data_IF_635130532149
#
_entry.id   IF_635130532149
#
_cell.length_a   1.000
_cell.length_b   1.000
_cell.length_c   1.000
_cell.angle_alpha   90.00
_cell.angle_beta   90.00
_cell.angle_gamma   90.00
#
_symmetry.space_group_name_H-M   'P 1'
#
loop_
_entity.id
_entity.type
_entity.pdbx_description
1 polymer ?
#
# COMPACT_ATOMS: atom_id res chain seq x y z
N UNK A 1 -48.82 26.08 34.98
CA UNK A 1 -47.26 26.30 34.89
C UNK A 1 -47.28 25.32 33.45
N UNK A 2 -47.26 25.51 31.98
CA UNK A 2 -47.29 24.88 31.02
C UNK A 2 -45.54 24.82 30.48
N UNK A 3 -45.19 23.28 30.72
CA UNK A 3 -43.74 22.67 30.37
C UNK A 3 -43.73 22.72 28.95
N UNK A 4 -43.01 23.58 27.87
CA UNK A 4 -43.10 23.25 27.10
C UNK A 4 -42.19 22.25 26.92
N UNK A 5 -42.21 21.06 25.93
CA UNK A 5 -41.36 19.71 25.57
C UNK A 5 -40.83 20.61 24.09
N UNK A 6 -39.38 21.05 24.08
CA UNK A 6 -38.65 21.42 22.60
C UNK A 6 -38.51 19.60 22.02
N UNK A 7 -39.01 19.58 20.93
CA UNK A 7 -38.19 18.04 19.88
C UNK A 7 -36.68 18.12 19.75
N UNK A 8 -36.15 17.46 20.19
CA UNK A 8 -35.31 16.56 19.84
C UNK A 8 -34.72 16.44 18.28
N UNK A 9 -33.96 17.46 17.78
CA UNK A 9 -33.83 16.71 16.33
C UNK A 9 -33.08 15.82 16.48
N UNK A 10 -33.08 14.92 15.53
CA UNK A 10 -32.21 14.30 15.11
C UNK A 10 -30.72 14.56 14.18
N UNK A 11 -29.86 13.71 14.79
CA UNK A 11 -28.38 13.80 14.39
C UNK A 11 -28.15 13.15 13.55
N UNK A 12 -28.03 14.28 12.76
CA UNK A 12 -28.12 13.68 11.18
C UNK A 12 -26.55 12.96 11.20
N UNK A 13 -26.37 11.98 10.60
CA UNK A 13 -25.57 10.70 10.91
C UNK A 13 -24.56 11.70 10.03
N UNK A 14 -22.88 11.83 9.98
CA UNK A 14 -22.52 12.27 9.05
C UNK A 14 -21.95 11.47 8.34
N UNK A 15 -22.65 11.00 6.92
CA UNK A 15 -22.08 9.99 6.30
C UNK A 15 -20.64 10.19 6.01
N UNK A 16 -19.55 9.29 6.20
CA UNK A 16 -18.10 9.58 6.11
C UNK A 16 -18.34 9.98 4.40
N UNK A 17 -17.69 10.93 3.99
CA UNK A 17 -17.19 12.01 2.31
C UNK A 17 -16.40 10.59 2.20
N UNK A 18 -17.03 10.44 0.82
CA UNK A 18 -15.75 9.24 -0.06
C UNK A 18 -14.64 10.25 0.18
N UNK A 19 -13.47 9.29 0.74
CA UNK A 19 -11.72 9.31 0.48
C UNK A 19 -12.09 10.23 -0.78
N UNK A 20 -10.98 11.07 -0.58
CA UNK A 20 -10.49 11.37 -2.22
C UNK A 20 -9.76 10.25 -3.03
N UNK A 21 -9.94 9.89 -3.86
CA UNK A 21 -9.35 8.23 -4.63
C UNK A 21 -8.03 9.34 -5.10
N UNK A 22 -6.57 9.30 -4.89
CA UNK A 22 -5.53 9.59 -5.54
C UNK A 22 -5.09 8.89 -6.68
N UNK A 23 -4.87 9.03 -8.01
CA UNK A 23 -4.11 8.18 -8.93
C UNK A 23 -2.57 7.63 -8.57
N UNK A 24 -2.38 6.34 -8.54
CA UNK A 24 -1.34 6.12 -8.63
C UNK A 24 -0.65 5.91 -9.99
N UNK A 25 0.60 6.70 -10.23
CA UNK A 25 1.32 6.35 -11.34
C UNK A 25 2.43 5.66 -11.27
N UNK A 26 2.90 4.65 -11.92
CA UNK A 26 4.39 4.53 -12.29
C UNK A 26 4.98 4.76 -13.12
N UNK A 27 6.54 4.92 -13.33
CA UNK A 27 7.44 5.32 -14.21
C UNK A 27 7.34 3.38 -14.87
N UNK A 28 7.87 3.42 -16.01
CA UNK A 28 8.30 2.33 -17.25
C UNK A 28 9.22 1.44 -16.27
N UNK A 29 10.38 2.36 -15.26
CA UNK A 29 11.37 1.38 -14.54
C UNK A 29 10.67 0.56 -13.73
N UNK A 30 10.00 1.30 -12.54
CA UNK A 30 9.65 1.16 -11.38
C UNK A 30 8.23 0.02 -11.95
N UNK A 31 7.34 0.73 -12.95
CA UNK A 31 6.59 -1.00 -12.89
C UNK A 31 7.48 -1.97 -13.39
N UNK A 32 8.66 -2.02 -13.95
CA UNK A 32 9.22 -3.25 -14.57
C UNK A 32 9.75 -4.18 -13.12
N UNK A 33 10.24 -3.05 -12.27
CA UNK A 33 11.02 -3.53 -11.07
C UNK A 33 9.60 -3.74 -10.18
N UNK A 34 8.40 -3.65 -10.09
CA UNK A 34 7.43 -4.56 -9.84
C UNK A 34 7.08 -5.62 -10.47
N UNK A 35 7.13 -5.65 -11.71
CA UNK A 35 6.69 -7.13 -12.03
C UNK A 35 8.18 -7.99 -12.18
N UNK A 36 9.19 -7.68 -12.05
CA UNK A 36 10.21 -8.74 -11.64
C UNK A 36 9.82 -9.14 -9.99
N UNK A 37 9.56 -8.06 -9.05
CA UNK A 37 9.67 -8.26 -7.57
C UNK A 37 8.32 -9.19 -7.40
N UNK A 38 7.30 -9.22 -8.50
CA UNK A 38 6.44 -10.61 -8.25
C UNK A 38 6.75 -11.74 -8.49
N UNK A 39 7.36 -11.55 -10.35
CA UNK A 39 7.76 -13.09 -10.26
C UNK A 39 8.73 -13.93 -10.04
N UNK A 40 9.90 -13.03 -9.17
CA UNK A 40 10.47 -13.41 -8.37
C UNK A 40 10.28 -13.95 -6.52
N UNK A 41 8.52 -13.36 -6.35
CA UNK A 41 8.01 -13.88 -5.08
C UNK A 41 7.62 -15.01 -5.50
N UNK A 42 6.74 -15.27 -6.63
CA UNK A 42 6.95 -16.50 -6.99
C UNK A 42 7.52 -17.75 -7.50
N UNK A 43 8.52 -17.00 -7.72
CA UNK A 43 9.68 -18.50 -8.29
C UNK A 43 10.01 -18.67 -6.60
N UNK A 44 10.33 -18.04 -5.90
CA UNK A 44 10.79 -18.40 -4.49
C UNK A 44 9.81 -18.82 -3.20
N UNK A 45 8.14 -18.58 -3.46
CA UNK A 45 7.36 -19.11 -2.77
C UNK A 45 7.80 -17.84 -1.54
N UNK A 46 7.63 -17.18 -1.67
CA UNK A 46 7.98 -16.48 -0.21
C UNK A 46 7.61 -14.67 -0.74
N UNK A 47 6.76 -13.95 0.53
CA UNK A 47 6.73 -12.42 0.32
C UNK A 47 7.97 -11.92 0.17
N UNK A 48 7.97 -10.69 -0.97
CA UNK A 48 8.81 -10.24 -1.04
C UNK A 48 9.11 -8.24 -0.65
N UNK A 49 9.19 -7.65 -0.58
CA UNK A 49 9.74 -6.56 -0.51
C UNK A 49 10.70 -5.56 -0.96
N UNK A 50 9.99 -4.20 -1.35
CA UNK A 50 11.13 -3.06 -1.82
C UNK A 50 10.84 -1.61 -1.10
N UNK A 51 12.08 -1.08 -1.51
CA UNK A 51 11.81 0.75 -1.18
C UNK A 51 11.19 1.24 -2.46
N UNK A 52 9.56 2.20 -2.33
CA UNK A 52 9.41 3.40 -2.85
C UNK A 52 10.18 4.15 -3.18
N UNK A 53 10.85 5.33 -4.26
CA UNK A 53 10.87 6.37 -4.27
C UNK A 53 9.65 6.86 -5.02
N UNK A 54 8.52 8.23 -4.15
CA UNK A 54 7.89 8.91 -4.53
C UNK A 54 7.39 10.16 -4.79
N UNK A 55 6.83 10.99 -5.75
CA UNK A 55 6.50 12.13 -5.57
C UNK A 55 5.07 12.30 -5.71
N UNK A 56 4.27 13.35 -5.03
CA UNK A 56 3.25 13.80 -5.03
C UNK A 56 2.85 15.54 -5.74
N UNK A 57 2.08 14.79 -6.37
CA UNK A 57 1.40 16.15 -7.57
C UNK A 57 0.21 16.01 -7.70
N UNK A 58 -0.98 17.24 -7.38
CA UNK A 58 -1.91 17.49 -7.34
C UNK A 58 -3.09 16.07 -7.38
N UNK A 59 -3.17 15.51 -5.94
CA UNK A 59 -3.82 14.46 -5.79
C UNK A 59 -3.03 13.51 -6.47
N UNK A 60 -2.03 12.98 -7.59
CA UNK A 60 -1.52 11.85 -8.01
C UNK A 60 -0.52 11.75 -7.40
N UNK A 61 -0.15 10.25 -6.96
CA UNK A 61 1.48 9.51 -6.60
C UNK A 61 1.98 9.12 -7.24
N UNK A 62 3.18 9.66 -7.66
CA UNK A 62 4.36 9.17 -9.05
C UNK A 62 5.33 8.92 -8.10
N UNK A 63 5.16 7.37 -8.46
CA UNK A 63 6.17 6.03 -7.92
C UNK A 63 6.92 6.30 -9.48
N UNK A 64 8.95 6.30 -8.47
CA UNK A 64 9.64 6.68 -9.91
C UNK A 64 10.88 5.59 -9.92
N UNK A 65 11.10 5.10 -8.47
CA UNK A 65 11.93 3.66 -8.21
C UNK A 65 11.46 3.10 -7.24
N UNK A 66 11.71 1.54 -7.28
CA UNK A 66 11.29 0.28 -6.91
C UNK A 66 12.73 0.19 -6.46
N UNK A 67 13.54 -0.28 -5.28
CA UNK A 67 14.68 -0.71 -4.90
C UNK A 67 14.24 -2.01 -4.34
N UNK A 68 14.57 -3.18 -4.51
CA UNK A 68 14.17 -4.77 -3.91
C UNK A 68 15.29 -4.93 -2.43
N UNK A 69 14.56 -5.31 -1.72
CA UNK A 69 14.88 -6.10 -0.28
C UNK A 69 15.18 -7.09 -0.37
N UNK A 70 16.29 -7.63 0.13
CA UNK A 70 16.68 -8.98 0.70
C UNK A 70 15.79 -9.39 1.48
N UNK A 71 15.28 -10.55 1.66
CA UNK A 71 14.20 -11.39 2.32
C UNK A 71 14.43 -11.10 4.08
N UNK A 72 13.78 -11.17 4.38
CA UNK A 72 13.66 -11.67 6.21
C UNK A 72 12.87 -12.28 6.50
N UNK A 73 13.12 -13.58 7.66
CA UNK A 73 11.72 -13.97 7.55
C UNK A 73 10.52 -14.36 6.61
N UNK A 74 11.33 -14.70 5.74
CA UNK A 74 10.00 -14.31 4.51
C UNK A 74 9.21 -15.84 4.59
N UNK A 75 7.85 -15.89 3.97
CA UNK A 75 7.51 -17.30 3.73
C UNK A 75 6.29 -16.79 2.69
N UNK A 76 5.14 -18.01 2.35
CA UNK A 76 4.43 -17.56 1.56
C UNK A 76 2.97 -16.38 1.96
N UNK A 77 2.79 -15.93 3.39
CA UNK A 77 2.05 -16.26 4.10
C UNK A 77 2.56 -14.72 4.89
N UNK A 78 3.78 -14.36 5.05
CA UNK A 78 4.37 -12.64 5.55
C UNK A 78 5.95 -12.90 5.29
N UNK A 79 6.01 -11.38 5.58
CA UNK A 79 7.50 -11.19 5.92
C UNK A 79 7.65 -9.98 6.18
N UNK A 80 9.29 -9.94 7.15
CA UNK A 80 9.19 -9.46 8.49
C UNK A 80 9.54 -7.82 7.81
N UNK A 81 9.01 -6.84 8.83
CA UNK A 81 9.09 -5.26 8.43
C UNK A 81 10.10 -4.79 8.98
N UNK A 82 11.09 -5.39 9.00
CA UNK A 82 12.00 -4.90 10.19
C UNK A 82 12.83 -3.92 9.11
N UNK A 83 13.67 -4.60 7.67
CA UNK A 83 14.38 -3.99 6.90
C UNK A 83 13.49 -2.73 6.20
N UNK A 84 12.38 -2.93 5.76
CA UNK A 84 11.47 -1.73 4.96
C UNK A 84 11.31 -0.78 5.96
N UNK A 85 10.99 -1.00 7.79
CA UNK A 85 10.62 0.31 7.88
C UNK A 85 11.76 0.98 8.22
N UNK A 86 13.42 -0.13 8.46
CA UNK A 86 14.65 0.96 8.45
C UNK A 86 15.13 1.44 7.38
N UNK A 87 14.97 1.03 6.45
CA UNK A 87 15.54 1.31 4.68
C UNK A 87 15.01 2.14 4.10
N UNK A 88 13.44 1.88 4.13
CA UNK A 88 12.75 2.55 3.25
C UNK A 88 12.44 3.60 3.44
N UNK A 89 12.84 4.61 4.22
CA UNK A 89 12.70 5.96 4.44
C UNK A 89 13.56 7.21 4.01
N UNK A 90 12.80 8.54 4.38
CA UNK A 90 13.09 9.24 3.75
C UNK A 90 14.74 9.73 4.19
N UNK A 91 15.97 10.80 3.04
CA UNK A 91 14.96 11.45 1.99
C UNK A 91 14.96 10.42 0.75
N UNK A 92 15.89 9.30 0.96
CA UNK A 92 15.63 8.89 -0.35
C UNK A 92 14.45 7.81 -0.82
N UNK A 93 13.95 7.03 0.17
CA UNK A 93 12.62 6.55 -0.04
C UNK A 93 11.51 6.79 0.45
N UNK A 94 10.26 6.99 0.04
CA UNK A 94 9.12 7.25 0.49
C UNK A 94 8.12 6.22 0.68
N UNK A 95 8.36 5.05 1.55
CA UNK A 95 7.74 4.15 1.53
C UNK A 95 8.10 2.60 0.83
N UNK A 96 7.14 1.99 0.98
CA UNK A 96 7.40 0.39 0.92
C UNK A 96 6.43 -0.36 -0.39
N UNK A 97 6.67 -1.36 -0.76
CA UNK A 97 5.60 -2.06 -1.24
C UNK A 97 6.20 -3.49 -1.19
N UNK A 98 5.02 -4.42 -0.72
CA UNK A 98 5.58 -6.07 -0.90
C UNK A 98 4.29 -6.74 -1.50
N UNK A 99 4.84 -8.08 -1.70
CA UNK A 99 3.78 -9.13 -2.62
C UNK A 99 3.21 -9.46 -1.87
N UNK A 100 1.78 -9.88 -1.74
CA UNK A 100 0.82 -11.07 -1.37
C UNK A 100 0.71 -12.03 -2.22
N UNK A 101 1.60 -13.63 -2.08
CA UNK A 101 1.54 -14.91 -2.81
C UNK A 101 0.50 -15.82 -2.24
N UNK A 102 0.06 -16.07 -1.06
CA UNK A 102 -0.46 -16.91 -0.45
C UNK A 102 -2.11 -16.63 -1.23
N UNK A 103 -2.22 -17.99 -1.23
CA UNK A 103 -4.07 -18.07 -1.90
C UNK A 103 -4.91 -18.47 -0.52
N UNK A 104 -5.62 -17.19 -0.78
CA UNK A 104 -6.89 -17.53 0.95
C UNK A 104 -7.77 -18.05 0.62
N UNK A 105 -8.76 -17.47 -0.84
CA UNK A 105 -10.23 -18.83 -1.02
C UNK A 105 -10.10 -18.02 -2.83
N UNK A 106 -10.80 -19.36 -3.32
CA UNK A 106 -10.68 -19.37 -4.93
C UNK A 106 -9.47 -18.85 -5.53
N UNK A 107 -7.94 -19.54 -5.06
CA UNK A 107 -7.22 -18.83 -6.18
C UNK A 107 -6.62 -17.78 -6.51
N UNK A 108 -7.19 -16.59 -5.20
CA UNK A 108 -6.58 -15.28 -5.18
C UNK A 108 -6.12 -14.90 -4.33
N UNK A 109 -4.69 -14.18 -3.97
CA UNK A 109 -4.07 -13.61 -3.28
C UNK A 109 -5.11 -12.38 -2.17
N UNK A 110 -4.33 -12.36 -1.17
CA UNK A 110 -5.60 -10.97 -0.47
C UNK A 110 -5.27 -9.75 -0.87
N UNK A 111 -6.11 -8.83 -1.26
CA UNK A 111 -6.17 -7.35 -2.00
C UNK A 111 -5.65 -6.48 -1.26
N UNK A 112 -5.82 -6.76 0.35
CA UNK A 112 -6.11 -5.67 0.94
C UNK A 112 -4.84 -5.67 2.20
N UNK A 113 -4.30 -4.80 2.48
CA UNK A 113 -3.25 -4.74 3.80
C UNK A 113 -4.37 -5.60 5.01
N UNK A 114 -2.95 -6.31 5.22
CA UNK A 114 -3.28 -7.44 6.41
C UNK A 114 -3.29 -6.68 7.68
N UNK A 115 -3.40 -6.94 9.24
CA UNK A 115 -3.65 -6.16 10.38
C UNK A 115 -2.12 -6.49 10.60
N UNK A 116 -1.12 -7.25 10.40
CA UNK A 116 0.01 -6.74 10.30
C UNK A 116 0.92 -5.93 9.36
N UNK A 117 0.43 -5.78 8.22
CA UNK A 117 0.65 -4.41 7.52
C UNK A 117 0.27 -2.94 8.11
N UNK A 118 -0.82 -3.08 8.25
CA UNK A 118 -0.73 -1.95 9.36
C UNK A 118 -0.03 -1.60 10.57
N UNK A 119 0.11 -2.30 11.25
CA UNK A 119 1.34 -2.36 12.03
C UNK A 119 2.74 -1.77 11.68
N UNK A 120 3.43 -2.40 10.45
CA UNK A 120 4.30 -2.09 9.87
C UNK A 120 4.55 -0.95 9.64
N UNK A 121 3.30 -0.28 8.73
CA UNK A 121 3.01 1.23 8.13
C UNK A 121 3.00 2.36 9.47
N UNK A 122 2.33 1.89 11.07
CA UNK A 122 2.79 2.69 11.76
C UNK A 122 4.14 2.69 12.49
N UNK A 123 4.68 1.42 12.37
CA UNK A 123 6.13 1.45 12.86
C UNK A 123 6.69 2.61 11.96
N UNK A 124 6.44 2.24 10.59
CA UNK A 124 7.31 2.92 9.51
C UNK A 124 6.77 4.56 9.78
N UNK A 125 5.64 5.20 10.02
CA UNK A 125 5.51 6.50 10.81
C UNK A 125 6.11 6.81 11.99
N UNK A 126 6.50 6.15 12.93
CA UNK A 126 6.88 6.37 14.35
C UNK A 126 8.62 6.33 14.11
N UNK A 127 9.06 5.63 13.44
CA UNK A 127 10.49 5.99 12.87
C UNK A 127 10.78 7.04 11.96
N UNK A 128 9.86 7.63 11.10
CA UNK A 128 10.56 8.20 10.07
C UNK A 128 9.60 10.07 10.53
N UNK A 129 8.28 9.81 11.33
CA UNK A 129 7.80 10.91 11.03
C UNK A 129 6.65 11.59 10.12
N UNK A 130 6.59 10.87 9.16
CA UNK A 130 6.03 11.36 8.21
C UNK A 130 5.18 10.01 7.08
N UNK A 131 4.44 10.52 6.35
CA UNK A 131 3.53 9.91 6.23
C UNK A 131 4.10 9.36 4.83
N UNK A 132 3.83 7.65 4.65
CA UNK A 132 4.66 6.90 3.79
C UNK A 132 3.65 6.26 2.46
N UNK A 133 4.08 6.04 1.52
CA UNK A 133 3.84 5.23 0.22
C UNK A 133 3.71 3.82 0.36
N UNK A 134 2.71 3.41 0.62
CA UNK A 134 2.48 2.11 1.07
C UNK A 134 1.73 1.08 -0.54
N UNK A 135 2.33 -0.02 -1.04
CA UNK A 135 1.30 -0.94 -1.55
C UNK A 135 1.91 -2.23 -1.65
N UNK A 136 0.99 -2.96 -1.84
CA UNK A 136 0.40 -4.31 -1.86
C UNK A 136 0.58 -4.69 -3.66
N UNK A 137 1.42 -5.56 -3.90
CA UNK A 137 1.21 -6.16 -5.30
C UNK A 137 0.37 -7.56 -4.65
N UNK A 138 -0.93 -7.87 -5.41
CA UNK A 138 -1.08 -9.36 -5.09
C UNK A 138 -1.43 -10.06 -6.97
N UNK A 139 -1.41 -9.41 -7.85
CA UNK A 139 -0.79 -10.22 -9.33
C UNK A 139 0.27 -9.82 -10.41
N UNK A 140 0.35 -10.19 -10.96
CA UNK A 140 1.15 -9.61 -12.35
C UNK A 140 0.61 -8.32 -12.58
N UNK A 141 -0.25 -7.43 -12.74
CA UNK A 141 -1.03 -6.66 -13.47
C UNK A 141 -0.92 -5.61 -12.06
N UNK A 142 -1.82 -6.28 -11.25
CA UNK A 142 -2.68 -5.06 -10.22
C UNK A 142 -2.14 -4.62 -8.65
N UNK A 143 -2.09 -3.53 -8.28
CA UNK A 143 -1.74 -3.48 -6.76
C UNK A 143 -2.84 -2.66 -6.34
N UNK A 144 -2.76 -3.12 -4.96
CA UNK A 144 -3.78 -2.06 -4.12
C UNK A 144 -2.59 -0.86 -3.46
N UNK A 145 -2.77 0.53 -3.37
CA UNK A 145 -1.41 1.55 -2.53
C UNK A 145 -2.59 2.46 -1.66
N UNK A 146 -1.78 2.85 -0.63
CA UNK A 146 -2.54 4.25 -0.22
C UNK A 146 -1.30 4.84 0.50
N UNK A 147 -1.32 6.35 0.47
CA UNK A 147 -0.45 6.95 0.84
C UNK A 147 -1.79 8.40 1.45
N UNK A 148 -1.14 9.11 2.20
CA UNK A 148 -2.03 10.61 3.32
C UNK A 148 -2.55 10.00 3.53
N UNK A 149 -3.68 9.08 3.57
CA UNK A 149 -4.61 8.57 3.89
C UNK A 149 -5.87 8.41 2.71
N UNK A 150 -5.04 8.65 1.65
CA UNK A 150 -5.76 8.60 0.45
C UNK A 150 -5.58 6.87 -0.12
N UNK A 151 -6.62 5.82 -0.33
CA UNK A 151 -6.64 5.11 -0.84
C UNK A 151 -6.91 4.98 -2.51
N UNK A 152 -5.74 4.52 -2.92
CA UNK A 152 -5.72 4.49 -4.69
C UNK A 152 -5.72 2.60 -4.70
N UNK A 153 -6.00 2.46 -5.76
CA UNK A 153 -5.17 1.68 -6.56
C UNK A 153 -4.71 1.44 -8.11
N UNK A 154 -3.48 0.48 -8.39
CA UNK A 154 -3.55 0.61 -9.94
C UNK A 154 -3.91 -0.50 -10.44
N UNK A 155 -5.36 -0.06 -11.52
CA UNK A 155 -5.38 -1.34 -12.77
C UNK A 155 -4.28 -1.72 -13.56
N UNK A 156 -2.89 -2.01 -14.02
CA UNK A 156 -2.44 -1.75 -14.80
C UNK A 156 -2.63 -2.60 -16.22
N UNK A 157 -3.25 -1.55 -16.99
CA UNK A 157 -2.76 -1.78 -18.69
C UNK A 157 -1.90 -2.83 -18.57
N UNK A 158 -1.20 -4.12 -19.14
CA UNK A 158 -0.33 -4.73 -19.91
C UNK A 158 0.15 -4.05 -20.48
N UNK A 159 1.31 -3.76 -19.76
CA UNK A 159 3.07 -3.21 -20.51
C UNK A 159 3.29 -4.00 -21.48
N UNK A 160 2.87 -3.83 -23.21
CA UNK A 160 2.73 -4.55 -24.46
C UNK A 160 4.08 -4.99 -24.22
N UNK A 161 3.57 -6.68 -25.00
CA UNK A 161 5.00 -7.31 -25.66
C UNK A 161 6.12 -6.71 -26.30
#
# INVERSE_FOLDING_TARGET
MVFCIAPSLPLAAQGDAPRPRAAFRFSREAGQALGNLWQNSLAAREERAACLASSIRNDTVFVTAVAPLEPEDADSMGISATRSVEQCGPPQWSGTVHTHIALYTDELPSTRFSGQDRIAMRLWYDRWKSDGVFCLIYSARDAHCEADGIVGGMRGKAVGR
#
